data_IF_087541879927
#
_entry.id   IF_087541879927
#
_cell.length_a   1.000
_cell.length_b   1.000
_cell.length_c   1.000
_cell.angle_alpha   90.00
_cell.angle_beta   90.00
_cell.angle_gamma   90.00
#
_symmetry.space_group_name_H-M   'P 1'
#
loop_
_entity.id
_entity.type
_entity.pdbx_description
1 polymer ?
#
# COMPACT_ATOMS: atom_id res chain seq x y z
N UNK A 1 20.53 -7.16 -7.18
CA UNK A 1 19.63 -7.08 -6.29
C UNK A 1 18.82 -5.65 -6.90
N UNK A 2 19.26 -4.69 -7.29
CA UNK A 2 18.80 -3.73 -7.87
C UNK A 2 17.36 -3.99 -8.24
N UNK A 3 16.84 -5.12 -9.27
CA UNK A 3 16.05 -5.05 -10.15
C UNK A 3 14.70 -5.66 -9.20
N UNK A 4 14.94 -6.37 -7.97
CA UNK A 4 14.28 -6.75 -6.82
C UNK A 4 13.63 -5.96 -5.90
N UNK A 5 14.46 -4.53 -5.80
CA UNK A 5 13.96 -3.31 -4.93
C UNK A 5 13.39 -2.30 -6.00
N UNK A 6 13.96 -2.34 -7.37
CA UNK A 6 12.56 -1.24 -8.46
C UNK A 6 11.46 -2.15 -8.18
N UNK A 7 11.35 -3.30 -8.20
CA UNK A 7 9.89 -4.46 -8.99
C UNK A 7 8.90 -4.10 -7.28
N UNK A 8 9.98 -4.30 -5.96
CA UNK A 8 9.28 -4.15 -4.85
C UNK A 8 8.84 -2.69 -4.87
N UNK A 9 9.72 -1.56 -5.09
CA UNK A 9 8.86 -0.13 -5.70
C UNK A 9 7.91 0.34 -6.01
N UNK A 10 7.86 -0.37 -7.21
CA UNK A 10 6.52 0.06 -8.15
C UNK A 10 4.94 -0.99 -7.62
N UNK A 11 5.72 -2.51 -7.01
CA UNK A 11 4.37 -2.96 -6.45
C UNK A 11 4.06 -1.80 -5.36
N UNK A 12 4.77 -1.59 -4.79
CA UNK A 12 4.76 -0.50 -3.48
C UNK A 12 3.61 0.24 -3.88
N UNK A 13 4.06 1.29 -4.75
CA UNK A 13 3.55 2.15 -5.41
C UNK A 13 2.15 1.73 -5.91
N UNK A 14 1.76 0.99 -6.75
CA UNK A 14 0.75 0.50 -7.56
C UNK A 14 -0.31 0.17 -6.28
N UNK A 15 0.22 -0.54 -4.94
CA UNK A 15 -0.89 -0.64 -4.29
C UNK A 15 -1.08 0.57 -3.15
N UNK A 16 -0.04 1.30 -3.63
CA UNK A 16 -0.65 3.05 -2.61
C UNK A 16 -1.74 3.33 -3.23
N UNK A 17 -1.45 3.49 -4.82
CA UNK A 17 -2.78 4.36 -5.52
C UNK A 17 -4.27 3.53 -5.55
N UNK A 18 -4.37 1.63 -5.32
CA UNK A 18 -4.68 1.68 -5.60
C UNK A 18 -5.70 1.31 -3.81
N UNK A 19 -5.40 1.27 -3.12
CA UNK A 19 -5.67 1.52 -1.83
C UNK A 19 -6.17 2.90 -1.74
N UNK A 20 -5.18 3.92 -1.90
CA UNK A 20 -5.58 5.17 -1.84
C UNK A 20 -6.96 5.79 -2.66
N UNK A 21 -7.51 4.97 -3.75
CA UNK A 21 -8.72 5.17 -4.62
C UNK A 21 -9.93 4.74 -3.96
N UNK A 22 -9.68 3.45 -3.27
CA UNK A 22 -10.54 2.26 -2.72
C UNK A 22 -10.90 3.26 -1.41
N UNK A 23 -10.31 3.88 -0.57
CA UNK A 23 -10.64 4.75 0.63
C UNK A 23 -11.27 5.86 -0.10
N UNK A 24 -11.22 6.26 -0.77
CA UNK A 24 -11.79 7.75 -1.16
C UNK A 24 -13.30 7.14 -1.68
N UNK A 25 -13.16 6.09 -2.57
CA UNK A 25 -14.89 5.94 -2.44
C UNK A 25 -15.32 5.17 -1.51
N UNK A 26 -14.83 4.33 -0.31
CA UNK A 26 -15.52 4.04 0.83
C UNK A 26 -15.55 5.10 1.19
N UNK A 27 -14.93 6.27 2.00
CA UNK A 27 -15.42 7.21 2.56
C UNK A 27 -16.85 8.44 1.96
N UNK A 28 -16.56 8.20 0.63
CA UNK A 28 -17.61 8.57 -0.27
C UNK A 28 -18.96 8.35 -0.14
N UNK A 29 -18.76 6.94 0.17
CA UNK A 29 -19.89 5.98 0.65
C UNK A 29 -20.37 5.29 -0.63
N UNK A 30 -19.77 5.58 -1.69
CA UNK A 30 -19.90 4.86 -3.14
C UNK A 30 -19.08 3.51 -3.46
N UNK A 31 -18.20 2.94 -2.17
CA UNK A 31 -17.90 1.76 -1.96
C UNK A 31 -18.15 0.99 -0.62
N UNK A 32 -19.10 -0.04 -0.90
CA UNK A 32 -18.98 -0.94 0.96
C UNK A 32 -18.49 -1.82 0.82
N UNK A 33 -18.06 -2.61 1.46
CA UNK A 33 -17.74 -3.69 2.11
C UNK A 33 -18.37 -4.33 3.16
N UNK A 34 -18.24 -5.92 2.59
CA UNK A 34 -18.88 -6.99 3.61
C UNK A 34 -18.79 -8.27 3.80
N UNK A 35 -18.63 -8.76 4.53
CA UNK A 35 -18.26 -9.71 5.24
C UNK A 35 -19.63 -11.51 5.66
N UNK A 36 -19.27 -12.29 5.07
CA UNK A 36 -20.75 -13.01 5.37
C UNK A 36 -20.32 -13.67 6.69
N UNK A 37 -21.16 -14.22 7.39
CA UNK A 37 -21.43 -14.84 8.86
C UNK A 37 -21.37 -16.16 8.35
N UNK A 38 -20.80 -16.78 9.03
CA UNK A 38 -21.26 -18.41 9.52
C UNK A 38 -22.97 -18.08 9.68
N UNK A 39 -23.84 -19.00 8.98
CA UNK A 39 -25.21 -18.72 9.46
C UNK A 39 -26.30 -17.73 8.20
N UNK A 40 -25.41 -17.17 7.23
CA UNK A 40 -25.91 -16.68 6.43
C UNK A 40 -26.59 -15.27 6.21
N UNK A 41 -25.87 -14.72 7.03
CA UNK A 41 -25.82 -13.05 7.49
C UNK A 41 -24.77 -12.37 6.60
N UNK A 42 -25.04 -11.21 6.35
CA UNK A 42 -23.93 -10.52 5.76
C UNK A 42 -24.21 -9.09 6.77
N UNK A 43 -22.49 -8.70 7.31
CA UNK A 43 -22.35 -7.65 8.17
C UNK A 43 -21.31 -6.73 7.33
N UNK A 44 -21.97 -5.07 7.03
CA UNK A 44 -21.20 -4.37 6.96
C UNK A 44 -20.39 -3.93 7.58
N UNK A 45 -18.64 -3.99 6.76
CA UNK A 45 -17.52 -3.67 7.34
C UNK A 45 -17.14 -2.46 7.04
N UNK A 46 -17.83 -1.63 6.38
CA UNK A 46 -16.90 -0.32 5.57
C UNK A 46 -15.98 0.47 6.18
N UNK A 47 -16.10 1.03 7.66
CA UNK A 47 -15.94 1.70 8.86
C UNK A 47 -14.32 0.68 9.04
N UNK A 48 -14.65 -0.57 9.30
CA UNK A 48 -13.22 -1.04 9.70
C UNK A 48 -12.22 -1.61 8.45
N UNK A 49 -12.92 -1.67 7.11
CA UNK A 49 -11.90 -1.70 6.14
C UNK A 49 -11.32 -0.48 5.65
N UNK A 50 -12.06 1.17 5.77
CA UNK A 50 -11.43 2.27 6.21
C UNK A 50 -10.39 2.19 6.99
N UNK A 51 -10.75 1.78 8.80
CA UNK A 51 -9.54 1.84 8.97
C UNK A 51 -8.27 0.94 8.90
N UNK A 52 -8.10 -0.09 8.40
CA UNK A 52 -7.34 -1.19 7.98
C UNK A 52 -6.70 -0.41 6.77
N UNK A 53 -7.61 -0.30 5.43
CA UNK A 53 -6.71 0.62 4.75
C UNK A 53 -5.94 1.85 4.92
N UNK A 54 -6.11 2.67 5.55
CA UNK A 54 -5.19 3.58 6.19
C UNK A 54 -4.42 2.90 6.81
N UNK A 55 -4.33 2.39 7.73
CA UNK A 55 -3.30 1.67 8.25
C UNK A 55 -1.86 0.78 7.27
N UNK A 56 -2.53 0.13 6.35
CA UNK A 56 -1.49 -0.41 4.88
C UNK A 56 -0.99 0.86 4.22
N UNK A 57 -1.99 1.86 3.94
CA UNK A 57 -1.08 2.85 3.24
C UNK A 57 0.11 3.31 4.23
N UNK A 58 -0.52 3.51 5.32
CA UNK A 58 1.09 4.32 6.32
C UNK A 58 2.11 3.09 6.44
N UNK A 59 2.00 1.91 6.24
CA UNK A 59 2.49 1.00 6.20
C UNK A 59 3.61 0.85 4.66
N UNK A 60 2.73 0.88 3.63
CA UNK A 60 3.10 1.88 2.33
C UNK A 60 4.31 2.37 1.87
N UNK A 61 3.86 3.54 2.67
CA UNK A 61 4.78 4.77 2.98
C UNK A 61 6.34 4.50 3.65
N UNK A 62 6.05 3.68 4.50
CA UNK A 62 7.08 3.64 5.44
C UNK A 62 8.40 2.77 4.55
N UNK A 63 7.55 1.47 3.68
CA UNK A 63 8.03 1.04 3.23
C UNK A 63 8.94 1.69 1.90
N UNK A 64 8.34 2.58 1.11
CA UNK A 64 8.56 3.30 0.54
C UNK A 64 9.88 4.55 0.89
N UNK A 65 9.68 5.04 1.89
CA UNK A 65 10.58 5.73 2.27
C UNK A 65 11.91 4.85 2.65
N UNK A 66 12.04 3.91 3.56
CA UNK A 66 13.27 2.84 3.33
C UNK A 66 13.51 2.58 2.08
N UNK A 67 13.32 2.03 1.16
CA UNK A 67 13.15 1.57 -0.15
C UNK A 67 14.46 3.08 -0.57
N UNK A 68 14.26 4.47 -0.68
CA UNK A 68 14.33 5.54 -1.20
C UNK A 68 16.04 5.89 -0.53
N UNK A 69 16.34 5.69 1.71
CA UNK A 69 16.90 6.02 1.84
C UNK A 69 17.80 4.96 1.42
N UNK A 70 17.89 3.52 1.10
CA UNK A 70 18.66 2.59 1.37
C UNK A 70 19.53 3.19 -0.27
N UNK A 71 18.78 3.62 -0.99
CA UNK A 71 19.09 4.13 -2.66
C UNK A 71 19.84 5.55 -2.51
N UNK A 72 19.42 5.89 -1.74
CA UNK A 72 20.40 6.78 -1.31
C UNK A 72 21.79 7.38 -0.72
N UNK A 73 22.29 6.15 -0.09
CA UNK A 73 23.40 5.92 0.83
C UNK A 73 24.30 4.74 -0.61
N UNK A 74 23.67 4.52 -1.60
CA UNK A 74 24.63 3.85 -2.14
C UNK A 74 25.21 4.70 -3.21
N UNK A 75 26.74 4.60 -2.99
CA UNK A 75 27.43 5.34 -3.70
C UNK A 75 27.75 4.97 -5.26
N UNK A 76 27.77 6.27 -5.90
CA UNK A 76 27.81 5.44 -7.36
C UNK A 76 29.09 5.24 -7.60
N UNK A 77 29.62 3.56 -8.03
CA UNK A 77 30.45 3.37 -8.29
C UNK A 77 31.59 3.83 -9.93
N UNK A 78 31.73 5.67 -8.84
CA UNK A 78 32.94 6.10 -10.20
C UNK A 78 33.65 5.40 -10.36
N UNK A 79 34.11 5.19 -12.03
CA UNK A 79 35.80 4.84 -12.30
C UNK A 79 36.35 4.72 -11.74
N UNK A 80 36.72 3.44 -11.60
CA UNK A 80 38.38 3.47 -11.08
C UNK A 80 39.75 3.68 -12.09
N UNK A 81 40.12 4.53 -12.25
CA UNK A 81 41.19 5.24 -13.29
C UNK A 81 42.70 4.16 -13.11
#
# INVERSE_FOLDING_TARGET
>A
MTEAIEHLKNWCTDQHKLLSKNLDLMERGLLHTSEGRVGGGVVDTTDASIARTKESLAELESVLQIIRDDSAEQPADGPSE
#
